data_IF_423805597243
#
_entry.id   IF_423805597243
#
_cell.length_a   1.000
_cell.length_b   1.000
_cell.length_c   1.000
_cell.angle_alpha   90.00
_cell.angle_beta   90.00
_cell.angle_gamma   90.00
#
_symmetry.space_group_name_H-M   'P 1'
#
loop_
_entity.id
_entity.type
_entity.pdbx_description
1 polymer ?
#
# COMPACT_ATOMS: atom_id res chain seq x y z
N UNK A 1 -8.83 9.79 29.34
CA UNK A 1 -8.49 9.72 27.85
C UNK A 1 -7.89 10.78 27.40
N UNK A 2 -7.33 10.99 26.29
CA UNK A 2 -6.09 11.88 26.37
C UNK A 2 -6.76 13.36 26.26
N UNK A 3 -7.95 13.47 26.30
CA UNK A 3 -8.41 15.11 26.19
C UNK A 3 -8.64 15.50 28.05
N UNK A 4 -9.10 13.89 28.37
CA UNK A 4 -9.34 14.44 29.77
C UNK A 4 -7.50 14.54 30.80
N UNK A 5 -6.70 13.98 30.55
CA UNK A 5 -5.30 14.22 31.10
C UNK A 5 -4.70 16.43 30.42
N UNK A 6 -5.18 16.16 28.79
CA UNK A 6 -4.43 17.71 28.59
C UNK A 6 -5.75 18.72 29.60
N UNK A 7 -6.79 18.33 29.66
CA UNK A 7 -7.99 19.38 30.26
C UNK A 7 -7.26 19.69 31.88
N UNK A 8 -6.62 18.44 32.36
CA UNK A 8 -6.18 18.96 33.78
C UNK A 8 -4.86 19.62 34.25
N UNK A 9 -4.18 19.69 33.09
CA UNK A 9 -2.81 19.60 32.54
C UNK A 9 -3.10 21.47 32.44
N UNK A 10 -4.20 21.75 32.05
CA UNK A 10 -4.30 23.03 31.06
C UNK A 10 -4.71 24.16 32.77
N UNK A 11 -5.61 23.05 33.52
CA UNK A 11 -6.02 23.79 34.83
C UNK A 11 -5.12 23.49 36.05
N UNK A 12 -4.61 22.84 35.75
CA UNK A 12 -3.21 23.05 36.84
C UNK A 12 -2.34 23.65 36.90
N UNK A 13 -1.44 24.22 35.04
CA UNK A 13 -0.35 24.90 34.71
C UNK A 13 0.40 24.34 34.99
N UNK A 14 0.82 23.05 34.77
CA UNK A 14 1.87 22.04 35.33
C UNK A 14 1.75 20.96 33.68
N UNK A 15 3.32 21.27 32.82
CA UNK A 15 3.11 20.32 32.03
C UNK A 15 2.73 18.84 31.95
N UNK A 16 2.45 18.30 31.28
CA UNK A 16 2.22 16.60 31.38
C UNK A 16 3.71 16.30 30.59
N UNK A 17 4.73 15.92 30.88
CA UNK A 17 5.84 14.96 30.39
C UNK A 17 5.37 13.35 30.09
N UNK A 18 5.46 12.90 29.02
CA UNK A 18 5.44 11.46 28.60
C UNK A 18 6.97 11.40 27.83
N UNK A 19 7.25 10.11 28.63
CA UNK A 19 8.95 9.66 28.38
C UNK A 19 8.70 8.64 28.27
N UNK A 20 9.26 8.24 27.43
CA UNK A 20 9.90 6.72 26.99
C UNK A 20 10.90 6.08 26.85
N UNK A 21 12.16 7.20 27.02
CA UNK A 21 13.43 6.96 27.05
C UNK A 21 13.65 6.91 25.01
N UNK A 22 12.92 6.64 24.59
CA UNK A 22 13.28 7.05 23.02
C UNK A 22 13.16 8.53 22.29
N UNK A 23 13.42 9.00 21.46
CA UNK A 23 13.16 10.56 21.23
C UNK A 23 12.27 10.51 20.19
N UNK A 24 11.81 9.50 19.41
CA UNK A 24 10.75 10.13 18.50
C UNK A 24 10.00 8.54 18.17
N UNK A 25 8.85 8.13 18.32
CA UNK A 25 7.63 7.39 18.27
C UNK A 25 7.76 5.97 17.25
N UNK A 26 8.50 5.70 16.94
CA UNK A 26 8.74 4.32 16.42
C UNK A 26 8.68 2.97 17.46
N UNK A 27 7.54 2.77 18.25
CA UNK A 27 7.12 1.44 18.76
C UNK A 27 7.77 0.32 18.66
N UNK A 28 9.01 -0.42 18.45
CA UNK A 28 9.04 -1.44 17.91
C UNK A 28 8.39 -2.68 18.93
N UNK A 29 8.13 -3.84 17.97
CA UNK A 29 7.57 -5.16 18.80
C UNK A 29 8.32 -4.95 20.01
N UNK A 30 7.54 -5.56 21.19
CA UNK A 30 7.48 -5.98 22.54
C UNK A 30 7.29 -5.02 23.74
N UNK A 31 7.33 -5.61 25.32
CA UNK A 31 7.19 -4.87 25.89
C UNK A 31 7.83 -3.01 26.48
N UNK A 32 6.80 -2.27 26.43
CA UNK A 32 7.31 -1.24 26.50
C UNK A 32 6.66 -0.23 27.57
N UNK A 33 7.27 0.55 28.59
CA UNK A 33 7.64 1.77 29.29
C UNK A 33 7.44 2.51 28.98
N UNK A 34 6.14 3.50 29.44
CA UNK A 34 6.15 5.34 29.34
C UNK A 34 5.76 5.29 30.75
N UNK A 35 6.98 6.67 31.00
CA UNK A 35 6.61 6.78 32.07
C UNK A 35 5.95 8.29 32.02
N UNK A 36 4.94 9.02 33.00
CA UNK A 36 4.20 10.06 32.75
C UNK A 36 4.50 10.88 33.94
N UNK A 37 5.01 12.06 33.72
CA UNK A 37 5.10 13.04 34.74
C UNK A 37 4.25 14.03 34.66
N UNK A 38 3.77 14.41 36.12
CA UNK A 38 3.22 15.76 36.70
C UNK A 38 3.82 16.04 37.63
N UNK A 39 4.36 17.85 37.07
CA UNK A 39 4.97 18.05 38.27
C UNK A 39 6.44 17.26 38.99
N UNK A 40 6.41 17.12 40.01
CA UNK A 40 7.15 16.32 40.88
C UNK A 40 6.99 14.76 41.03
N UNK A 41 5.40 14.62 40.75
CA UNK A 41 4.94 12.98 40.43
C UNK A 41 4.76 12.21 39.53
N UNK A 42 5.59 10.89 39.56
CA UNK A 42 5.45 10.28 37.72
C UNK A 42 4.91 8.80 38.48
N UNK A 43 3.92 8.55 37.08
CA UNK A 43 3.23 7.25 37.13
C UNK A 43 3.87 6.48 35.69
N UNK A 44 3.89 5.28 35.69
CA UNK A 44 4.32 4.20 35.12
C UNK A 44 3.47 3.21 34.40
N UNK A 45 3.27 3.51 32.69
CA UNK A 45 2.26 2.47 32.01
C UNK A 45 3.26 1.97 31.31
N UNK A 46 2.74 0.53 31.58
CA UNK A 46 3.22 -1.01 30.61
C UNK A 46 2.62 -1.27 29.55
N UNK A 47 2.41 -1.70 28.50
CA UNK A 47 1.86 -2.16 27.20
C UNK A 47 2.92 -2.92 26.66
N UNK A 48 2.16 -3.61 25.61
CA UNK A 48 3.08 -4.55 24.64
C UNK A 48 2.32 -4.23 23.25
N UNK A 49 3.91 -3.97 21.88
CA UNK A 49 3.52 -3.45 21.40
C UNK A 49 3.34 -5.16 20.03
N UNK A 50 3.01 -4.89 19.34
CA UNK A 50 2.86 -6.63 18.95
C UNK A 50 2.78 -6.27 17.69
N UNK A 51 3.90 -7.00 16.37
CA UNK A 51 3.63 -6.51 15.08
C UNK A 51 2.32 -7.79 14.55
N UNK A 52 1.21 -6.74 14.18
CA UNK A 52 0.23 -7.32 13.68
C UNK A 52 0.69 -7.64 11.90
N UNK A 53 1.16 -8.95 11.74
CA UNK A 53 1.50 -9.34 10.28
C UNK A 53 0.40 -9.26 9.24
N UNK A 54 0.44 -8.97 7.81
CA UNK A 54 -0.52 -8.84 7.18
C UNK A 54 -0.72 -10.41 6.86
N UNK A 55 -2.03 -11.02 7.25
CA UNK A 55 -2.18 -12.15 7.05
C UNK A 55 -2.34 -12.94 5.83
N UNK A 56 -3.38 -11.96 4.75
CA UNK A 56 -3.92 -12.19 4.15
C UNK A 56 -4.43 -10.79 3.04
N UNK A 57 -3.99 -10.57 1.96
CA UNK A 57 -4.63 -9.41 1.35
C UNK A 57 -5.91 -9.55 0.11
N UNK A 58 -6.75 -9.04 -0.86
CA UNK A 58 -7.51 -8.87 -1.62
C UNK A 58 -7.82 -7.69 -2.09
N UNK A 59 -7.26 -7.66 -3.02
CA UNK A 59 -7.35 -6.28 -4.40
C UNK A 59 -8.57 -6.74 -5.37
N UNK A 60 -9.34 -5.35 -5.34
CA UNK A 60 -9.98 -5.68 -6.55
C UNK A 60 -10.07 -4.58 -7.13
N UNK A 61 -10.19 -3.99 -8.33
CA UNK A 61 -10.68 -3.03 -8.93
C UNK A 61 -11.86 -2.40 -8.85
N UNK A 62 -11.59 -1.09 -8.82
CA UNK A 62 -13.16 -0.38 -7.94
C UNK A 62 -13.84 -0.28 -9.93
N UNK A 63 -13.19 -0.18 -11.00
CA UNK A 63 -13.78 -0.39 -12.27
C UNK A 63 -13.22 -0.88 -12.99
N UNK A 64 -13.48 -1.74 -14.31
CA UNK A 64 -12.91 -2.34 -15.25
C UNK A 64 -11.66 -1.99 -16.34
N UNK A 65 -10.92 -2.24 -15.55
CA UNK A 65 -9.32 -1.89 -15.61
C UNK A 65 -9.39 -2.72 -17.17
N UNK A 66 -9.07 -1.34 -17.78
CA UNK A 66 -8.79 -1.95 -19.66
C UNK A 66 -7.33 -1.25 -20.40
N UNK A 67 -6.63 -1.85 -20.12
CA UNK A 67 -5.19 -1.36 -21.03
C UNK A 67 -4.92 -1.42 -21.96
N UNK A 68 -4.05 0.22 -22.71
CA UNK A 68 -4.63 -0.04 -24.21
C UNK A 68 -3.08 -0.62 -24.59
N UNK A 69 -3.74 -1.56 -25.77
CA UNK A 69 -2.38 -1.54 -26.28
C UNK A 69 -1.57 -0.62 -27.41
N UNK A 70 -0.35 -0.59 -27.07
CA UNK A 70 0.07 0.29 -28.13
C UNK A 70 1.29 -0.03 -29.62
N UNK A 71 1.18 -1.64 -29.09
CA UNK A 71 1.62 -2.45 -30.49
C UNK A 71 0.67 -3.77 -30.88
N UNK A 72 0.34 -3.77 -32.04
CA UNK A 72 -0.49 -4.44 -32.57
C UNK A 72 0.41 -6.05 -32.52
N UNK A 73 -0.58 -6.56 -31.88
CA UNK A 73 -0.18 -8.19 -31.80
C UNK A 73 0.86 -8.24 -30.50
N UNK A 74 2.18 -8.87 -30.54
CA UNK A 74 3.00 -9.42 -28.84
C UNK A 74 2.90 -8.61 -28.38
N UNK A 75 1.97 -8.08 -27.38
CA UNK A 75 2.71 -7.37 -26.18
C UNK A 75 3.79 -7.19 -25.28
N UNK A 76 4.85 -8.09 -25.94
CA UNK A 76 5.80 -8.40 -25.43
C UNK A 76 6.47 -6.95 -26.31
N UNK A 77 7.16 -6.19 -25.95
CA UNK A 77 8.67 -5.09 -25.57
C UNK A 77 9.47 -5.24 -27.30
N UNK A 78 9.83 -4.13 -27.74
CA UNK A 78 10.70 -3.82 -28.57
C UNK A 78 11.61 -4.93 -28.52
N UNK A 79 12.13 -5.61 -29.70
CA UNK A 79 13.15 -6.81 -29.88
C UNK A 79 14.48 -5.50 -30.32
N UNK A 80 15.54 -5.91 -29.75
CA UNK A 80 16.90 -5.00 -30.00
C UNK A 80 16.80 -5.85 -30.98
N UNK A 81 17.99 -4.83 -31.82
CA UNK A 81 18.59 -5.11 -32.99
C UNK A 81 18.99 -6.14 -33.46
N UNK A 82 18.84 -7.42 -32.38
CA UNK A 82 19.54 -8.93 -32.89
C UNK A 82 18.34 -9.40 -32.57
N UNK A 83 17.11 -9.23 -32.58
CA UNK A 83 15.62 -9.95 -32.17
C UNK A 83 15.33 -10.40 -30.94
N UNK A 84 16.75 -9.91 -29.85
CA UNK A 84 16.62 -10.28 -28.25
C UNK A 84 15.27 -9.17 -27.36
N UNK A 85 14.30 -9.52 -27.24
CA UNK A 85 13.07 -9.24 -26.06
C UNK A 85 14.30 -8.44 -24.85
N UNK A 86 14.17 -7.57 -25.00
CA UNK A 86 15.10 -7.01 -23.56
C UNK A 86 14.14 -6.14 -22.72
N UNK A 87 13.21 -5.66 -23.17
CA UNK A 87 12.28 -5.07 -22.21
C UNK A 87 10.72 -5.35 -22.38
N UNK A 88 10.16 -5.70 -21.26
CA UNK A 88 8.65 -5.67 -21.30
C UNK A 88 7.55 -4.58 -21.40
N UNK A 89 6.97 -4.36 -22.12
CA UNK A 89 5.75 -3.39 -21.99
C UNK A 89 5.70 -3.68 -20.64
N UNK A 90 5.30 -2.71 -19.66
CA UNK A 90 4.97 -2.41 -18.31
C UNK A 90 3.59 -1.67 -18.74
N UNK A 91 2.59 -1.89 -17.54
CA UNK A 91 1.44 -0.91 -17.33
C UNK A 91 1.79 -0.36 -16.36
N UNK A 92 1.22 0.59 -15.85
CA UNK A 92 0.81 1.35 -14.82
C UNK A 92 -0.43 0.85 -14.44
N UNK A 93 -0.14 0.02 -13.11
CA UNK A 93 -1.31 -0.45 -12.67
C UNK A 93 -1.25 0.00 -11.66
N UNK A 94 -0.63 0.73 -10.83
CA UNK A 94 -0.70 1.39 -9.58
C UNK A 94 -1.42 2.57 -9.85
N UNK A 95 -1.30 3.42 -11.10
CA UNK A 95 -2.82 4.76 -11.46
C UNK A 95 -3.98 4.13 -11.63
N UNK A 96 -4.60 3.02 -11.18
CA UNK A 96 -6.30 2.58 -11.38
C UNK A 96 -6.78 2.41 -9.42
N UNK A 97 -7.78 2.81 -9.98
CA UNK A 97 -8.75 2.84 -8.09
C UNK A 97 -8.54 1.19 -7.87
N UNK A 98 -8.23 1.03 -6.65
CA UNK A 98 -8.96 -0.48 -6.01
C UNK A 98 -9.19 -0.34 -4.97
N UNK A 99 -10.70 -1.33 -4.66
CA UNK A 99 -10.87 -1.57 -3.02
C UNK A 99 -10.20 -3.01 -2.23
N UNK A 100 -9.69 -2.63 -1.19
CA UNK A 100 -8.74 -3.59 -0.65
C UNK A 100 -9.07 -4.05 0.56
N UNK A 101 -8.63 -5.22 0.92
CA UNK A 101 -9.35 -6.19 2.13
C UNK A 101 -7.97 -6.57 2.16
N UNK A 102 -7.84 -5.98 3.84
CA UNK A 102 -6.86 -6.86 4.90
C UNK A 102 -7.10 -7.80 5.62
N UNK A 103 -6.31 -8.74 6.04
CA UNK A 103 -7.06 -9.61 7.26
C UNK A 103 -5.04 -10.08 8.01
N UNK A 104 -5.23 -9.67 8.97
CA UNK A 104 -4.43 -9.54 9.81
C UNK A 104 -4.06 -10.63 10.72
N UNK A 105 -2.78 -10.92 11.41
CA UNK A 105 -2.81 -12.59 12.00
C UNK A 105 -3.56 -12.66 13.09
N UNK A 106 -3.52 -11.67 13.54
CA UNK A 106 -4.87 -11.12 15.14
C UNK A 106 -6.32 -11.61 14.52
N UNK A 107 -6.39 -11.86 13.39
CA UNK A 107 -8.16 -11.58 12.76
C UNK A 107 -8.28 -10.43 12.43
N UNK A 108 -7.86 -9.76 13.15
CA UNK A 108 -8.52 -7.77 12.53
C UNK A 108 -8.37 -8.01 10.89
N UNK A 109 -9.40 -7.19 10.46
CA UNK A 109 -10.33 -6.96 9.11
C UNK A 109 -9.97 -5.48 8.98
N UNK A 110 -9.41 -5.08 8.14
CA UNK A 110 -9.25 -3.38 7.27
C UNK A 110 -10.08 -3.62 6.12
N UNK A 111 -11.11 -2.50 5.45
CA UNK A 111 -11.13 -2.20 4.27
C UNK A 111 -10.80 -0.63 3.80
N UNK A 112 -9.94 -0.67 2.92
CA UNK A 112 -9.21 0.34 2.34
C UNK A 112 -9.61 0.68 0.98
N UNK A 113 -9.05 1.95 0.52
CA UNK A 113 -8.53 2.19 -1.27
C UNK A 113 -6.93 1.95 -1.15
N UNK A 114 -6.48 1.05 -2.10
CA UNK A 114 -5.09 1.23 -2.58
C UNK A 114 -4.01 2.77 -1.97
N UNK A 115 -4.71 4.15 -2.30
CA UNK A 115 -4.47 5.40 -1.67
C UNK A 115 -3.99 5.24 -0.35
N UNK A 116 -4.87 4.30 0.49
CA UNK A 116 -4.55 4.34 1.65
C UNK A 116 -3.67 3.36 2.67
N UNK A 117 -3.05 2.07 1.42
CA UNK A 117 -2.58 0.79 2.06
C UNK A 117 -1.05 1.69 2.83
N UNK A 118 -0.64 2.58 2.17
CA UNK A 118 0.78 2.83 2.95
C UNK A 118 0.61 3.42 4.62
N UNK A 119 -0.23 4.10 4.49
CA UNK A 119 -1.22 5.20 5.68
C UNK A 119 -1.17 4.07 7.04
N UNK A 120 -1.77 2.70 6.70
CA UNK A 120 -2.51 2.12 7.53
C UNK A 120 -1.79 0.86 7.57
N UNK A 121 -0.87 0.41 6.96
CA UNK A 121 0.44 -0.77 6.96
C UNK A 121 1.43 -0.53 7.17
N UNK A 122 1.89 0.75 6.54
CA UNK A 122 3.47 1.16 6.69
C UNK A 122 4.09 0.85 5.75
N UNK A 123 3.90 0.11 4.34
CA UNK A 123 4.37 -0.75 3.59
C UNK A 123 3.53 -0.11 1.84
N UNK A 124 4.71 0.18 1.40
CA UNK A 124 4.44 0.74 0.26
C UNK A 124 3.86 -0.16 -0.52
N UNK A 125 2.61 -0.31 -1.41
CA UNK A 125 2.31 -1.35 -1.93
C UNK A 125 2.73 -1.21 -3.39
N UNK A 126 2.79 -2.21 -3.43
CA UNK A 126 3.55 -2.63 -5.47
C UNK A 126 2.96 -3.29 -6.28
N UNK A 127 2.27 -2.54 -7.36
CA UNK A 127 1.70 -3.43 -8.59
C UNK A 127 2.51 -3.47 -9.44
N UNK A 128 1.99 -4.72 -9.73
CA UNK A 128 3.02 -5.33 -11.71
C UNK A 128 1.93 -6.17 -12.00
N UNK A 129 2.64 -6.60 -13.65
CA UNK A 129 1.61 -7.71 -14.36
C UNK A 129 2.28 -8.79 -14.15
N UNK A 130 3.41 -9.49 -13.28
CA UNK A 130 4.08 -10.18 -12.94
C UNK A 130 5.05 -10.55 -14.40
N UNK A 131 5.61 -11.91 -14.40
CA UNK A 131 6.38 -12.29 -15.38
C UNK A 131 6.06 -12.84 -17.03
N UNK A 132 4.70 -12.66 -17.07
CA UNK A 132 3.74 -13.03 -18.00
C UNK A 132 3.77 -12.13 -19.13
N UNK A 133 3.67 -12.69 -20.60
CA UNK A 133 3.25 -12.11 -21.83
C UNK A 133 1.89 -11.68 -21.48
N UNK A 134 1.43 -10.49 -21.69
CA UNK A 134 0.59 -9.89 -22.03
C UNK A 134 -0.26 -10.41 -23.38
N UNK A 135 -2.04 -10.94 -23.36
CA UNK A 135 -2.12 -10.94 -24.16
C UNK A 135 -3.39 -10.08 -24.26
N UNK A 136 -4.22 -9.54 -25.56
CA UNK A 136 -5.59 -9.12 -25.86
C UNK A 136 -6.16 -10.10 -25.02
N UNK A 137 -7.62 -9.52 -24.10
CA UNK A 137 -8.41 -9.99 -23.10
C UNK A 137 -8.05 -9.77 -21.72
N UNK A 138 -8.59 -10.72 -20.80
CA UNK A 138 -8.06 -10.88 -19.47
C UNK A 138 -6.59 -11.31 -19.00
N UNK A 139 -6.38 -11.04 -18.27
CA UNK A 139 -5.09 -11.23 -18.08
C UNK A 139 -5.08 -10.44 -15.87
N UNK A 140 -3.85 -10.84 -15.53
CA UNK A 140 -3.63 -11.40 -13.90
C UNK A 140 -2.66 -10.21 -13.50
N UNK A 141 -2.77 -9.11 -12.40
CA UNK A 141 -2.19 -8.17 -11.92
C UNK A 141 -2.06 -8.87 -10.72
N UNK A 142 -1.05 -8.09 -9.96
CA UNK A 142 -0.63 -8.40 -8.89
C UNK A 142 -0.25 -7.47 -8.00
N UNK A 143 -0.98 -7.14 -6.40
CA UNK A 143 -0.31 -6.39 -5.55
C UNK A 143 0.27 -6.81 -4.68
N UNK A 144 1.37 -6.21 -4.13
CA UNK A 144 2.14 -6.86 -3.07
C UNK A 144 2.30 -5.56 -1.73
N UNK A 145 2.26 -6.12 -0.83
CA UNK A 145 2.26 -5.17 0.23
C UNK A 145 2.69 -6.25 1.70
N UNK A 146 3.37 -5.87 2.43
CA UNK A 146 4.46 -6.33 3.23
C UNK A 146 4.84 -7.29 3.56
N UNK A 147 5.14 -8.04 1.91
CA UNK A 147 5.16 -9.34 1.54
C UNK A 147 4.59 -10.35 1.18
N UNK A 148 3.03 -9.81 1.19
CA UNK A 148 1.92 -10.77 0.98
C UNK A 148 1.02 -10.04 -0.53
N UNK A 149 1.31 -11.14 -0.81
CA UNK A 149 0.67 -11.03 -2.81
C UNK A 149 -1.07 -11.24 -3.01
N UNK A 150 -1.53 -10.40 -3.62
CA UNK A 150 -3.17 -10.60 -4.41
C UNK A 150 -2.69 -10.66 -5.81
N UNK A 151 -3.74 -11.37 -6.16
CA UNK A 151 -3.90 -11.11 -7.50
C UNK A 151 -5.45 -10.93 -7.77
N UNK A 152 -5.29 -9.47 -8.64
CA UNK A 152 -6.55 -8.99 -9.35
C UNK A 152 -6.49 -9.25 -11.21
N UNK A 153 -7.62 -9.03 -11.86
CA UNK A 153 -7.77 -9.14 -13.07
C UNK A 153 -7.91 -7.99 -13.86
N UNK A 154 -7.30 -7.74 -15.14
CA UNK A 154 -7.40 -6.43 -16.02
C UNK A 154 -7.59 -7.23 -17.24
N UNK A 155 -8.04 -6.02 -18.33
CA UNK A 155 -8.20 -6.31 -19.74
C UNK A 155 -6.63 -5.53 -20.33
N UNK A 156 -6.44 -6.26 -21.14
CA UNK A 156 -5.50 -5.30 -22.13
C UNK A 156 -6.49 -5.24 -23.32
N UNK A 157 -6.51 -4.10 -24.04
CA UNK A 157 -7.55 -3.87 -25.43
C UNK A 157 -6.14 -3.64 -26.63
N UNK A 158 -7.29 -3.90 -27.81
CA UNK A 158 -6.26 -3.22 -28.91
C UNK A 158 -6.48 -1.95 -28.89
N UNK A 159 -5.71 -1.26 -29.58
CA UNK A 159 -5.36 -0.17 -30.16
C UNK A 159 -6.66 0.76 -30.43
N UNK A 160 -7.83 1.64 -30.22
CA UNK A 160 -8.79 1.99 -31.19
C UNK A 160 -7.81 2.55 -32.39
N UNK A 161 -6.68 3.77 -32.35
CA UNK A 161 -6.53 4.25 -33.30
C UNK A 161 -6.43 3.63 -33.94
N UNK A 162 -6.36 3.65 -35.43
CA UNK A 162 -6.43 3.04 -36.80
C UNK A 162 -5.76 3.73 -37.76
N UNK A 163 -5.90 5.11 -37.57
CA UNK A 163 -4.45 5.92 -38.36
C UNK A 163 -4.62 7.29 -38.05
N UNK A 164 -4.25 8.07 -37.68
CA UNK A 164 -2.97 9.51 -37.46
C UNK A 164 -3.00 10.60 -38.82
N UNK A 165 -3.33 10.95 -39.26
CA UNK A 165 -3.12 12.28 -40.70
C UNK A 165 -2.99 13.70 -40.04
N UNK A 166 -1.62 13.78 -40.52
CA UNK A 166 -1.50 15.67 -40.24
C UNK A 166 -1.53 16.10 -41.30
N UNK A 167 -2.53 17.35 -41.32
CA UNK A 167 -2.89 18.58 -42.35
C UNK A 167 -2.02 19.59 -41.89
N UNK A 168 -1.12 19.73 -43.08
CA UNK A 168 -0.44 20.97 -43.08
C UNK A 168 -1.13 21.97 -43.87
#
# INVERSE_FOLDING_TARGET
>A
TGSEITALTATLGVPLVISDGQSESVWGNGRHTVTYTLGTKSAKAVFTVAATRIKSLSVTPMYTINAICNVKGDYRVAADESGNISQRFEYDLAGYDYNVKIIYTDGTTVRCTAADLKQITGYEPKFSQGDKVLSVGANVGYCTVGGVTAKFSFNVIENPVKSVSLYM
#
